data_IF_146930006885
#
_entry.id   IF_146930006885
#
_cell.length_a   1.000
_cell.length_b   1.000
_cell.length_c   1.000
_cell.angle_alpha   90.00
_cell.angle_beta   90.00
_cell.angle_gamma   90.00
#
_symmetry.space_group_name_H-M   'P 1'
#
loop_
_entity.id
_entity.type
_entity.pdbx_description
1 polymer ?
#
# COMPACT_ATOMS: atom_id res chain seq x y z
N UNK A 1 -12.55 -2.10 3.02
CA UNK A 1 -12.13 -3.03 2.63
C UNK A 1 -12.90 -4.28 2.07
N UNK A 2 -13.47 -3.84 0.78
CA UNK A 2 -14.76 -4.48 0.74
C UNK A 2 -14.49 -6.07 -0.40
N UNK A 3 -13.01 -5.51 -0.97
CA UNK A 3 -12.88 -6.90 -1.92
C UNK A 3 -12.02 -7.74 -1.49
N UNK A 4 -11.34 -7.30 -0.76
CA UNK A 4 -9.97 -8.12 -0.08
C UNK A 4 -10.70 -8.88 1.06
N UNK A 5 -10.79 -8.97 2.23
CA UNK A 5 -11.65 -9.42 2.83
C UNK A 5 -12.63 -10.79 2.40
N UNK A 6 -13.32 -10.59 2.13
CA UNK A 6 -14.13 -11.94 1.30
C UNK A 6 -13.13 -12.82 0.43
N UNK A 7 -12.43 -12.17 -0.32
CA UNK A 7 -11.11 -13.15 -0.78
C UNK A 7 -9.97 -13.92 -0.07
N UNK A 8 -9.95 -13.05 0.91
CA UNK A 8 -8.79 -13.74 1.99
C UNK A 8 -9.44 -14.91 3.50
N UNK A 9 -11.22 -14.17 3.54
CA UNK A 9 -11.61 -15.53 3.95
C UNK A 9 -11.67 -16.85 3.07
N UNK A 10 -12.31 -16.47 2.17
CA UNK A 10 -12.39 -17.69 0.96
C UNK A 10 -10.97 -18.07 1.12
N UNK A 11 -9.44 -17.63 0.90
CA UNK A 11 -8.42 -18.16 0.74
C UNK A 11 -8.06 -19.07 1.73
N UNK A 12 -8.20 -18.91 2.92
CA UNK A 12 -7.69 -20.01 4.14
C UNK A 12 -9.68 -20.74 4.64
N UNK A 13 -10.99 -20.08 4.34
CA UNK A 13 -11.91 -21.31 5.01
C UNK A 13 -12.74 -22.16 3.14
N UNK A 14 -12.23 -21.57 2.42
CA UNK A 14 -13.06 -22.31 1.02
C UNK A 14 -14.56 -21.73 0.96
N UNK A 15 -15.06 -21.29 2.22
CA UNK A 15 -16.34 -20.64 1.91
C UNK A 15 -17.04 -20.05 1.10
N UNK A 16 -17.50 -20.85 -0.45
CA UNK A 16 -17.84 -20.05 -0.84
C UNK A 16 -19.57 -19.41 -0.64
N UNK A 17 -19.88 -19.79 -0.03
CA UNK A 17 -21.49 -19.22 0.71
C UNK A 17 -21.17 -17.90 1.29
N UNK A 18 -19.93 -17.11 1.88
CA UNK A 18 -19.69 -16.02 2.56
C UNK A 18 -19.49 -14.95 1.38
N UNK A 19 -18.71 -15.84 0.17
CA UNK A 19 -18.30 -15.09 -1.04
C UNK A 19 -18.97 -14.68 -1.88
N UNK A 20 -20.68 -15.50 -2.12
CA UNK A 20 -21.92 -15.37 -2.55
C UNK A 20 -22.63 -13.95 -1.93
N UNK A 21 -22.79 -14.23 -0.21
CA UNK A 21 -23.76 -13.13 0.58
C UNK A 21 -22.40 -11.64 0.34
N UNK A 22 -21.35 -11.64 -0.17
CA UNK A 22 -20.86 -10.27 -0.35
C UNK A 22 -20.50 -9.89 -1.76
N UNK A 23 -20.70 -10.78 -3.08
CA UNK A 23 -20.66 -10.61 -3.74
C UNK A 23 -20.95 -9.13 -4.77
N UNK A 24 -22.50 -8.79 -4.54
CA UNK A 24 -23.04 -7.48 -5.63
C UNK A 24 -22.22 -6.22 -4.58
N UNK A 25 -21.73 -6.48 -3.30
CA UNK A 25 -21.39 -5.25 -2.73
C UNK A 25 -19.44 -5.63 -3.40
N UNK A 26 -18.99 -6.09 -3.42
CA UNK A 26 -17.91 -6.10 -4.22
C UNK A 26 -17.86 -5.38 -5.68
N UNK A 27 -18.81 -5.95 -6.32
CA UNK A 27 -18.99 -5.23 -7.69
C UNK A 27 -19.57 -4.11 -7.50
N UNK A 28 -20.31 -3.53 -7.00
CA UNK A 28 -20.90 -2.34 -6.73
C UNK A 28 -19.78 -1.23 -6.04
N UNK A 29 -19.19 -1.78 -5.26
CA UNK A 29 -17.51 -0.46 -5.17
C UNK A 29 -17.04 -0.47 -5.64
N UNK A 30 -16.73 -1.60 -7.27
CA UNK A 30 -15.58 -1.54 -8.24
C UNK A 30 -16.53 -0.71 -8.88
N UNK A 31 -18.11 -0.85 -9.75
CA UNK A 31 -18.47 -0.10 -10.72
C UNK A 31 -18.83 1.35 -9.85
N UNK A 32 -18.85 1.57 -8.34
CA UNK A 32 -18.58 3.54 -8.27
C UNK A 32 -17.01 3.92 -8.72
N UNK A 33 -16.02 3.24 -8.82
CA UNK A 33 -14.70 3.91 -8.95
C UNK A 33 -14.75 3.63 -10.59
N UNK A 34 -15.17 2.84 -10.79
CA UNK A 34 -15.30 2.47 -12.21
C UNK A 34 -16.27 3.68 -13.08
N UNK A 35 -17.74 3.90 -12.51
CA UNK A 35 -18.67 4.91 -13.34
C UNK A 35 -17.60 6.57 -13.16
N UNK A 36 -17.27 6.93 -11.83
CA UNK A 36 -16.34 7.78 -11.85
C UNK A 36 -14.96 7.84 -12.56
N UNK A 37 -14.62 6.99 -13.02
CA UNK A 37 -13.72 7.09 -13.48
C UNK A 37 -14.03 7.13 -15.50
N UNK A 38 -14.88 6.98 -15.82
CA UNK A 38 -15.58 6.73 -17.23
C UNK A 38 -15.95 8.45 -16.99
N UNK A 39 -16.61 8.94 -16.24
CA UNK A 39 -16.97 10.51 -16.27
C UNK A 39 -15.47 10.81 -16.25
N UNK A 40 -14.46 11.12 -15.74
CA UNK A 40 -13.24 11.70 -15.45
C UNK A 40 -12.60 11.56 -16.57
N UNK A 41 -12.93 10.50 -17.61
CA UNK A 41 -11.95 10.23 -18.80
C UNK A 41 -11.12 9.46 -19.36
N UNK A 42 -11.84 7.85 -18.60
CA UNK A 42 -11.88 7.16 -18.81
C UNK A 42 -9.68 6.66 -18.62
N UNK A 43 -9.60 6.84 -17.31
CA UNK A 43 -7.67 6.91 -17.24
C UNK A 43 -7.29 5.68 -16.77
N UNK A 44 -8.47 4.82 -16.32
CA UNK A 44 -7.98 3.64 -15.83
C UNK A 44 -7.10 4.24 -14.55
N UNK A 45 -7.48 4.93 -14.36
CA UNK A 45 -6.33 5.29 -12.91
C UNK A 45 -7.23 6.06 -12.08
N UNK A 46 -7.07 5.46 -10.40
CA UNK A 46 -7.72 6.26 -9.38
C UNK A 46 -7.14 7.52 -9.03
N UNK A 47 -7.51 8.56 -9.86
CA UNK A 47 -6.77 10.04 -9.83
C UNK A 47 -7.54 10.81 -9.03
N UNK A 48 -9.12 10.59 -8.59
CA UNK A 48 -9.58 11.62 -7.92
C UNK A 48 -10.43 11.07 -6.60
N UNK A 49 -10.80 12.52 -6.08
CA UNK A 49 -11.40 12.32 -4.86
C UNK A 49 -10.66 12.36 -3.28
N UNK A 50 -10.69 12.12 -2.21
CA UNK A 50 -9.92 12.28 -1.13
C UNK A 50 -9.12 10.88 -0.89
N UNK A 51 -7.94 10.81 -0.97
CA UNK A 51 -7.13 9.18 -0.03
C UNK A 51 -6.54 9.81 0.89
N UNK A 52 -5.99 8.90 1.27
CA UNK A 52 -5.45 8.70 2.98
C UNK A 52 -3.76 8.71 2.35
N UNK A 53 -3.77 8.14 1.59
CA UNK A 53 -2.20 7.14 1.11
C UNK A 53 -1.71 6.39 1.89
N UNK A 54 -0.55 6.44 1.77
CA UNK A 54 0.20 5.62 3.19
C UNK A 54 0.26 6.17 4.63
N UNK A 55 -1.32 5.72 5.04
CA UNK A 55 -1.19 6.90 6.33
C UNK A 55 -0.41 6.31 7.58
N UNK A 56 -0.03 6.93 8.44
CA UNK A 56 1.41 7.18 9.36
C UNK A 56 2.35 6.60 8.86
N UNK A 57 2.76 6.58 7.71
CA UNK A 57 4.51 6.50 6.92
C UNK A 57 5.37 7.30 7.64
N UNK A 58 6.68 6.99 7.89
CA UNK A 58 7.55 7.96 7.72
C UNK A 58 8.49 8.68 7.42
N UNK A 59 8.30 8.47 5.86
CA UNK A 59 8.65 8.61 4.92
C UNK A 59 8.94 10.34 4.53
N UNK A 60 7.14 11.08 4.75
CA UNK A 60 7.29 12.32 5.03
C UNK A 60 8.54 13.08 5.73
N UNK A 61 9.42 12.83 6.38
CA UNK A 61 10.60 13.78 7.11
C UNK A 61 9.17 15.04 7.88
N UNK A 62 8.19 14.47 8.27
CA UNK A 62 7.84 15.87 8.71
C UNK A 62 7.10 14.94 10.55
N UNK A 63 7.67 15.75 11.53
CA UNK A 63 7.68 15.11 12.90
C UNK A 63 5.81 15.24 13.26
N UNK A 64 5.14 14.67 13.86
CA UNK A 64 3.97 13.98 13.82
C UNK A 64 3.38 13.85 12.55
N UNK A 65 3.85 14.08 11.44
CA UNK A 65 2.33 14.07 10.15
C UNK A 65 2.15 12.49 9.94
N UNK A 66 0.68 12.88 9.44
CA UNK A 66 -0.09 11.65 9.18
C UNK A 66 -0.06 11.19 8.33
N UNK A 67 0.94 11.65 7.09
CA UNK A 67 0.27 11.50 5.57
C UNK A 67 1.54 11.08 5.09
N UNK A 68 1.80 9.74 4.17
CA UNK A 68 3.36 9.75 3.64
C UNK A 68 3.13 9.99 2.34
N UNK A 69 4.61 10.21 1.53
CA UNK A 69 5.49 10.69 0.72
C UNK A 69 5.07 10.11 -0.61
N UNK A 70 4.41 8.63 -0.05
CA UNK A 70 4.25 8.20 -1.69
C UNK A 70 2.69 8.74 -2.40
N UNK A 71 3.28 8.62 -3.22
CA UNK A 71 2.41 9.22 -4.83
C UNK A 71 0.62 8.86 -3.90
N UNK A 72 -0.58 9.30 -4.00
CA UNK A 72 -1.47 8.64 -3.23
C UNK A 72 -2.22 8.06 -4.54
N UNK A 73 -2.22 8.59 -5.91
CA UNK A 73 -2.68 7.96 -7.21
C UNK A 73 -2.22 6.88 -7.41
N UNK A 74 -0.80 6.44 -7.34
CA UNK A 74 -0.02 5.15 -7.31
C UNK A 74 -1.23 4.14 -6.19
N UNK A 75 -1.02 4.54 -4.92
CA UNK A 75 -1.25 3.50 -4.10
C UNK A 75 -3.09 3.21 -4.76
N UNK A 76 -3.92 4.20 -4.44
CA UNK A 76 -5.02 4.52 -4.96
C UNK A 76 -5.36 3.35 -6.18
N UNK A 77 -4.69 3.42 -7.30
CA UNK A 77 -4.90 2.70 -8.55
C UNK A 77 -4.35 1.52 -8.43
N UNK A 78 -3.06 1.35 -7.14
CA UNK A 78 -3.13 -0.49 -7.11
C UNK A 78 -4.26 -0.96 -6.83
N UNK A 79 -5.01 -0.32 -5.39
CA UNK A 79 -6.06 -0.63 -4.79
C UNK A 79 -7.04 -0.70 -6.02
N UNK A 80 -7.31 0.20 -6.90
CA UNK A 80 -8.27 -0.15 -7.68
C UNK A 80 -8.42 -1.43 -8.62
N UNK A 81 -7.16 -2.11 -8.88
CA UNK A 81 -6.62 -3.02 -9.70
C UNK A 81 -6.61 -4.00 -9.11
N UNK A 82 -6.30 -4.34 -7.20
CA UNK A 82 -6.86 -5.27 -6.69
C UNK A 82 -8.14 -5.51 -6.68
N UNK A 83 -9.09 -4.48 -6.31
CA UNK A 83 -10.56 -4.60 -6.24
C UNK A 83 -10.62 -4.89 -7.52
N UNK A 84 -10.77 -4.28 -8.26
CA UNK A 84 -11.03 -5.19 -9.28
C UNK A 84 -10.98 -6.85 -9.75
N UNK A 85 -9.36 -6.99 -9.78
CA UNK A 85 -9.18 -8.59 -9.71
C UNK A 85 -9.78 -9.29 -8.86
N UNK A 86 -9.93 -8.58 -7.50
CA UNK A 86 -10.18 -9.58 -6.56
C UNK A 86 -12.22 -9.95 -6.61
N UNK A 87 -12.38 -8.94 -7.53
CA UNK A 87 -14.43 -9.23 -7.80
C UNK A 87 -14.21 -9.87 -8.96
N UNK A 88 -13.11 -10.08 -10.07
CA UNK A 88 -13.14 -10.78 -11.26
C UNK A 88 -13.29 -12.43 -10.71
N UNK A 89 -11.58 -12.68 -9.42
CA UNK A 89 -11.53 -14.12 -9.04
C UNK A 89 -12.74 -14.68 -8.72
N UNK A 90 -13.47 -13.50 -7.49
CA UNK A 90 -14.78 -13.91 -7.03
C UNK A 90 -15.83 -14.48 -7.96
N UNK A 91 -16.33 -13.89 -8.60
CA UNK A 91 -16.99 -14.36 -9.88
C UNK A 91 -16.55 -15.35 -10.55
N UNK A 92 -15.72 -15.78 -11.33
CA UNK A 92 -14.60 -16.90 -11.51
C UNK A 92 -15.26 -17.64 -10.42
N UNK A 93 -14.82 -18.11 -9.51
CA UNK A 93 -15.07 -18.90 -8.10
C UNK A 93 -16.88 -19.22 -7.97
N UNK A 94 -17.57 -18.26 -8.22
CA UNK A 94 -19.06 -18.56 -8.36
C UNK A 94 -19.65 -19.06 -9.53
N UNK A 95 -18.39 -18.88 -11.37
CA UNK A 95 -18.83 -19.36 -12.09
C UNK A 95 -20.08 -18.02 -12.52
N UNK A 96 -19.20 -17.05 -12.44
CA UNK A 96 -20.73 -15.45 -12.79
C UNK A 96 -20.33 -15.01 -13.96
N UNK A 97 -21.10 -15.19 -15.05
CA UNK A 97 -20.72 -14.28 -16.27
C UNK A 97 -20.30 -12.81 -16.69
N UNK A 98 -20.37 -12.59 -15.56
CA UNK A 98 -19.63 -11.26 -14.85
C UNK A 98 -18.16 -11.16 -15.10
N UNK A 99 -17.36 -11.92 -14.67
CA UNK A 99 -15.85 -12.29 -14.39
C UNK A 99 -15.15 -11.90 -15.46
N UNK A 100 -15.41 -11.90 -16.20
CA UNK A 100 -15.03 -11.61 -17.93
C UNK A 100 -14.61 -9.98 -17.69
N UNK A 101 -15.77 -9.20 -17.76
CA UNK A 101 -15.73 -7.28 -17.18
C UNK A 101 -14.75 -7.11 -16.87
N UNK A 102 -15.03 -7.78 -15.57
CA UNK A 102 -13.77 -6.90 -14.42
C UNK A 102 -12.28 -7.20 -14.39
N UNK A 103 -12.05 -9.12 -15.09
CA UNK A 103 -11.24 -9.27 -15.18
C UNK A 103 -9.89 -8.46 -16.64
N UNK A 104 -11.19 -7.71 -17.34
CA UNK A 104 -10.18 -7.23 -18.40
C UNK A 104 -10.60 -6.01 -17.78
N UNK A 105 -11.11 -5.27 -17.00
CA UNK A 105 -11.03 -3.89 -16.36
C UNK A 105 -9.30 -3.88 -15.35
N UNK A 106 -9.75 -5.26 -14.43
CA UNK A 106 -7.91 -5.05 -14.03
C UNK A 106 -6.74 -4.97 -14.97
N UNK A 107 -7.00 -5.54 -15.78
CA UNK A 107 -5.88 -5.76 -16.80
C UNK A 107 -5.46 -4.68 -17.66
N UNK A 108 -6.41 -4.08 -17.70
CA UNK A 108 -6.69 -2.62 -18.18
C UNK A 108 -5.85 -1.26 -16.84
N UNK A 109 -6.48 -1.30 -16.24
CA UNK A 109 -6.15 -0.70 -15.09
C UNK A 109 -4.28 -0.60 -14.66
N UNK A 110 -4.12 -2.51 -14.62
CA UNK A 110 -2.83 -2.66 -14.73
C UNK A 110 -1.90 -2.04 -15.74
N UNK A 111 -2.21 -1.81 -17.07
CA UNK A 111 -1.46 -1.59 -17.81
C UNK A 111 -1.46 -0.22 -17.75
N UNK A 112 -2.44 0.71 -17.39
CA UNK A 112 -2.66 2.12 -17.22
C UNK A 112 -1.63 2.59 -16.29
N UNK A 113 -1.47 2.18 -14.93
CA UNK A 113 -0.71 2.25 -14.41
C UNK A 113 0.99 1.95 -14.51
N UNK A 114 1.39 1.02 -15.54
CA UNK A 114 2.24 0.55 -16.20
C UNK A 114 2.89 2.22 -16.73
N UNK A 115 1.87 2.43 -18.07
CA UNK A 115 2.27 3.34 -18.57
C UNK A 115 2.09 4.61 -18.01
N UNK A 116 1.76 5.34 -17.13
CA UNK A 116 1.91 5.92 -16.29
C UNK A 116 3.06 6.72 -15.35
N UNK A 117 3.26 5.49 -15.00
CA UNK A 117 4.13 5.13 -13.79
C UNK A 117 5.87 4.84 -14.08
N UNK A 118 6.11 4.36 -15.53
CA UNK A 118 7.22 3.99 -15.59
C UNK A 118 7.66 4.59 -17.16
N UNK A 119 8.75 4.76 -17.53
CA UNK A 119 8.91 5.39 -19.26
C UNK A 119 10.65 4.31 -19.30
N UNK A 120 10.43 3.69 -19.93
CA UNK A 120 11.93 2.92 -20.70
C UNK A 120 12.47 2.02 -19.70
N UNK A 121 11.42 1.24 -18.96
CA UNK A 121 11.44 0.46 -18.08
C UNK A 121 12.03 0.41 -16.71
N UNK A 122 12.08 1.66 -16.38
CA UNK A 122 12.25 2.52 -14.80
C UNK A 122 11.17 3.13 -14.52
N UNK A 123 11.06 2.97 -13.32
CA UNK A 123 10.06 4.07 -12.60
C UNK A 123 10.67 5.48 -12.28
N UNK A 124 9.42 6.18 -12.83
CA UNK A 124 9.31 7.90 -12.41
C UNK A 124 9.25 8.01 -11.53
N UNK A 125 10.30 8.77 -10.40
CA UNK A 125 9.68 9.56 -9.32
C UNK A 125 9.11 10.33 -9.19
N UNK A 126 9.03 11.09 -10.12
CA UNK A 126 7.74 12.38 -9.98
C UNK A 126 7.24 12.35 -11.43
N UNK A 127 6.01 11.28 -11.05
CA UNK A 127 5.29 11.73 -12.07
C UNK A 127 4.25 12.39 -12.59
N UNK A 128 3.52 12.88 -13.35
CA UNK A 128 2.20 13.47 -13.87
C UNK A 128 1.32 13.70 -13.09
N UNK A 129 1.10 12.80 -12.39
CA UNK A 129 -0.30 12.21 -11.04
C UNK A 129 -0.01 13.11 -10.44
N UNK A 130 1.78 13.72 -9.91
CA UNK A 130 1.56 14.93 -8.65
C UNK A 130 0.42 15.91 -8.55
N UNK A 131 0.17 15.84 -10.20
CA UNK A 131 -0.58 17.56 -10.39
C UNK A 131 -2.41 17.35 -10.21
N UNK A 132 -2.10 16.12 -10.05
CA UNK A 132 -4.27 15.30 -10.14
C UNK A 132 -4.97 16.28 -9.20
N UNK A 133 -6.18 15.88 -8.87
CA UNK A 133 -6.82 16.21 -8.37
C UNK A 133 -6.77 16.23 -6.62
N UNK A 134 -6.54 14.14 -6.29
CA UNK A 134 -6.12 13.74 -5.13
C UNK A 134 -4.75 14.40 -4.78
N UNK A 135 -3.81 14.70 -5.48
CA UNK A 135 -2.56 15.22 -4.48
C UNK A 135 -2.71 16.87 -4.92
N UNK A 136 -3.87 17.28 -5.05
CA UNK A 136 -3.98 18.77 -4.92
C UNK A 136 -5.07 18.89 -3.22
N UNK A 137 -5.51 17.82 -3.31
CA UNK A 137 -6.57 17.86 -2.14
C UNK A 137 -5.50 17.40 -0.87
N UNK A 138 -4.59 16.85 -0.81
CA UNK A 138 -3.88 16.14 0.03
C UNK A 138 -3.03 17.00 0.34
N UNK A 139 -2.29 17.94 -0.68
CA UNK A 139 -1.47 19.05 -0.44
C UNK A 139 -2.22 20.61 0.73
N UNK A 140 -3.66 20.40 0.05
CA UNK A 140 -4.50 21.38 1.02
C UNK A 140 -4.83 20.93 2.04
N UNK A 141 -4.76 20.08 2.23
CA UNK A 141 -5.32 18.98 4.08
C UNK A 141 -3.45 18.75 4.55
N UNK A 142 -2.67 18.87 3.97
CA UNK A 142 -1.02 19.59 4.58
C UNK A 142 -1.17 20.70 5.39
N UNK A 143 -1.20 21.67 4.28
CA UNK A 143 -1.26 23.15 4.34
C UNK A 143 -1.71 23.25 5.74
N UNK A 144 -3.03 22.80 5.72
CA UNK A 144 -4.03 23.12 6.62
C UNK A 144 -3.29 22.42 8.21
N UNK A 145 -3.16 20.90 8.02
CA UNK A 145 -2.69 20.43 9.26
C UNK A 145 -1.10 20.75 9.94
N UNK A 146 -0.31 20.72 9.09
CA UNK A 146 1.16 21.33 9.51
C UNK A 146 1.96 22.16 9.15
N UNK A 147 1.00 23.13 8.18
CA UNK A 147 2.25 24.14 7.39
C UNK A 147 3.45 23.91 6.26
N UNK A 148 3.90 22.48 6.08
CA UNK A 148 4.47 21.94 5.33
C UNK A 148 4.45 20.84 4.23
N UNK A 149 5.21 21.06 3.16
CA UNK A 149 4.75 20.73 1.84
C UNK A 149 5.85 19.13 2.27
N UNK A 150 4.78 17.95 1.48
CA UNK A 150 5.70 16.77 1.62
C UNK A 150 5.90 16.71 0.36
N UNK A 151 7.15 16.24 0.29
CA UNK A 151 7.92 15.86 -1.08
C UNK A 151 7.55 14.38 -1.59
N UNK A 152 6.46 14.67 -2.45
CA UNK A 152 5.55 13.16 -3.00
C UNK A 152 6.10 12.99 -4.01
N UNK A 153 6.00 11.38 -3.72
CA UNK A 153 7.28 11.14 -4.88
C UNK A 153 6.44 9.42 -5.45
N UNK A 154 7.48 8.49 -5.75
CA UNK A 154 7.19 7.28 -6.28
C UNK A 154 8.71 5.89 -5.24
N UNK A 155 9.70 6.72 -5.35
CA UNK A 155 10.72 6.17 -5.03
C UNK A 155 10.64 5.98 -3.11
N UNK A 156 9.61 5.40 -2.84
CA UNK A 156 9.17 5.00 -1.60
C UNK A 156 9.41 3.81 -1.28
N UNK A 157 9.55 3.46 0.17
CA UNK A 157 9.64 1.93 0.29
C UNK A 157 7.75 1.12 0.08
N UNK A 158 7.06 2.41 0.34
CA UNK A 158 5.69 1.52 0.13
C UNK A 158 5.17 1.77 -1.50
N UNK A 159 5.57 2.57 -2.17
CA UNK A 159 5.49 2.78 -3.67
C UNK A 159 6.67 1.57 -4.34
N UNK A 160 7.61 1.08 -4.00
CA UNK A 160 8.19 0.13 -4.71
C UNK A 160 7.71 -1.48 -4.14
N UNK A 161 7.50 -1.63 -3.06
CA UNK A 161 7.12 -2.70 -2.71
C UNK A 161 5.84 -2.96 -3.14
N UNK A 162 5.05 -2.39 -3.41
CA UNK A 162 3.07 -2.51 -3.59
C UNK A 162 3.45 -3.08 -5.36
N UNK A 163 4.47 -2.02 -5.67
CA UNK A 163 4.44 -2.84 -7.37
C UNK A 163 5.41 -3.93 -7.52
N UNK A 164 5.67 -4.46 -6.78
CA UNK A 164 6.81 -5.68 -6.51
C UNK A 164 5.96 -6.59 -5.97
N UNK A 165 5.23 -6.63 -5.09
CA UNK A 165 4.68 -7.38 -4.66
C UNK A 165 3.30 -7.98 -5.42
N UNK A 166 2.61 -7.17 -6.37
CA UNK A 166 1.07 -7.05 -6.96
C UNK A 166 1.78 -7.51 -8.66
N UNK A 167 3.30 -7.37 -8.58
CA UNK A 167 4.19 -7.71 -10.17
C UNK A 167 3.61 -6.67 -11.40
N UNK A 168 3.46 -5.35 -10.78
CA UNK A 168 2.49 -4.38 -11.97
C UNK A 168 4.19 -3.84 -11.88
N UNK A 169 4.41 -4.13 -13.13
CA UNK A 169 6.09 -3.53 -14.02
C UNK A 169 6.05 -3.99 -15.57
N UNK A 170 6.29 -3.73 -16.81
CA UNK A 170 6.34 -3.89 -17.43
C UNK A 170 6.95 -5.34 -18.15
N UNK A 171 8.18 -5.76 -17.48
CA UNK A 171 9.18 -6.67 -17.61
C UNK A 171 10.15 -7.33 -16.34
N UNK A 172 10.85 -7.92 -17.00
CA UNK A 172 12.14 -8.02 -16.10
C UNK A 172 13.20 -7.16 -15.98
N UNK A 173 13.10 -6.76 -16.71
CA UNK A 173 13.99 -5.79 -16.73
C UNK A 173 13.83 -4.57 -15.81
N UNK A 174 12.50 -3.97 -15.89
CA UNK A 174 11.81 -3.45 -14.85
C UNK A 174 11.44 -3.71 -13.67
N UNK A 175 11.57 -5.49 -13.63
CA UNK A 175 11.75 -6.12 -12.31
C UNK A 175 12.82 -5.79 -11.70
N UNK A 176 14.04 -6.34 -11.98
CA UNK A 176 15.88 -6.06 -11.66
C UNK A 176 15.96 -4.54 -11.38
N UNK A 177 15.05 -3.50 -12.04
CA UNK A 177 15.38 -1.83 -11.64
C UNK A 177 14.69 -1.91 -9.91
N UNK A 178 13.55 -2.48 -9.97
CA UNK A 178 12.80 -1.79 -8.77
C UNK A 178 13.53 -3.03 -7.26
N UNK A 179 13.42 -3.78 -7.71
CA UNK A 179 14.54 -4.77 -6.81
C UNK A 179 15.75 -3.94 -6.41
N UNK A 180 16.23 -3.04 -7.15
CA UNK A 180 17.61 -2.88 -7.02
C UNK A 180 17.42 -1.39 -6.37
N UNK A 181 16.37 -0.87 -6.88
CA UNK A 181 15.59 0.67 -6.32
C UNK A 181 15.48 0.65 -4.60
N UNK A 182 14.25 -0.52 -4.14
CA UNK A 182 13.66 -1.21 -3.41
C UNK A 182 15.23 -1.49 -1.69
N UNK A 183 16.31 -2.03 -2.66
CA UNK A 183 17.69 -1.98 -1.96
C UNK A 183 17.90 -0.88 -1.75
N UNK A 184 18.34 0.33 -2.56
CA UNK A 184 18.93 1.31 -2.11
C UNK A 184 18.05 1.85 -1.24
N UNK A 185 16.33 2.13 -1.68
CA UNK A 185 15.95 2.84 -0.49
C UNK A 185 15.75 2.52 1.62
N UNK A 186 16.10 0.78 0.89
CA UNK A 186 16.00 0.21 2.34
C UNK A 186 17.78 0.55 3.31
N UNK A 187 18.90 1.19 2.39
CA UNK A 187 19.81 1.19 2.72
C UNK A 187 19.95 2.84 3.32
N UNK A 188 19.48 3.68 2.48
CA UNK A 188 19.27 5.06 2.87
C UNK A 188 18.06 5.22 4.23
N UNK A 189 17.66 4.20 4.74
CA UNK A 189 16.73 4.72 5.52
C UNK A 189 17.48 3.59 6.40
N UNK A 190 18.82 3.10 6.77
CA UNK A 190 19.67 2.11 7.15
C UNK A 190 18.85 1.04 7.95
N UNK A 191 17.87 0.26 6.93
CA UNK A 191 16.92 -1.36 7.19
C UNK A 191 16.27 -0.53 7.85
N UNK A 192 15.48 0.28 8.65
CA UNK A 192 14.62 1.31 9.18
C UNK A 192 13.23 0.86 8.56
N UNK A 193 11.80 0.70 8.39
CA UNK A 193 10.87 0.91 7.75
C UNK A 193 10.64 2.37 7.85
N UNK A 194 9.96 2.72 6.77
CA UNK A 194 9.69 3.94 6.80
C UNK A 194 7.60 3.99 6.22
N UNK A 195 7.49 2.90 6.23
CA UNK A 195 5.75 2.33 5.35
C UNK A 195 4.93 2.37 6.50
N UNK A 196 3.52 2.94 5.77
CA UNK A 196 2.62 3.43 6.54
C UNK A 196 1.62 2.37 6.79
N UNK A 197 0.22 2.07 6.94
CA UNK A 197 -0.61 1.35 6.66
C UNK A 197 -1.17 0.70 5.35
N UNK A 198 -0.43 1.63 4.36
CA UNK A 198 -0.56 0.69 2.63
C UNK A 198 0.79 0.30 2.53
N UNK A 199 1.89 0.24 2.82
CA UNK A 199 3.04 -0.02 2.89
C UNK A 199 3.63 -1.47 3.83
N UNK A 200 3.39 -1.22 4.71
CA UNK A 200 3.80 -2.37 5.74
C UNK A 200 3.72 -4.04 6.07
N UNK A 201 2.45 -4.41 5.04
CA UNK A 201 2.15 -5.11 4.54
C UNK A 201 2.80 -6.15 3.45
N UNK A 202 2.84 -4.51 2.73
CA UNK A 202 3.67 -5.82 1.48
C UNK A 202 5.35 -5.40 1.83
N UNK A 203 5.99 -4.61 2.47
CA UNK A 203 7.36 -4.57 2.08
C UNK A 203 8.27 -5.82 2.81
N UNK A 204 7.58 -6.95 3.45
CA UNK A 204 8.22 -7.69 3.86
C UNK A 204 8.32 -9.09 2.87
N UNK A 205 7.11 -9.21 2.39
CA UNK A 205 6.91 -9.79 1.47
C UNK A 205 7.97 -9.74 -0.22
N UNK A 206 7.68 -8.26 -0.14
CA UNK A 206 7.93 -7.60 -1.45
C UNK A 206 9.83 -8.34 -0.94
N UNK A 207 10.22 -7.95 -0.32
CA UNK A 207 11.85 -8.11 0.02
C UNK A 207 12.21 -9.35 -0.25
N UNK A 208 11.81 -10.14 0.57
CA UNK A 208 11.70 -11.86 0.61
C UNK A 208 11.41 -12.48 -0.72
N UNK A 209 10.17 -11.94 -1.59
CA UNK A 209 10.03 -12.95 -2.88
C UNK A 209 10.97 -12.47 -4.02
N UNK A 210 11.65 -11.28 -3.61
CA UNK A 210 12.39 -10.62 -4.42
C UNK A 210 13.87 -10.85 -4.12
N UNK A 211 14.29 -11.77 -3.38
CA UNK A 211 15.73 -12.43 -3.54
C UNK A 211 16.51 -11.03 -2.56
N UNK A 212 15.95 -10.74 -1.95
CA UNK A 212 16.41 -9.70 -0.56
C UNK A 212 16.19 -9.90 1.54
N UNK A 213 16.26 -11.24 0.89
CA UNK A 213 16.17 -12.37 2.31
C UNK A 213 16.80 -11.45 3.41
N UNK A 214 18.36 -11.14 3.29
CA UNK A 214 19.05 -10.36 4.11
C UNK A 214 18.35 -8.87 4.84
N UNK A 215 17.75 -8.56 3.60
CA UNK A 215 17.05 -7.00 4.33
C UNK A 215 15.95 -7.40 4.87
N UNK A 216 15.00 -7.97 4.26
CA UNK A 216 13.62 -8.63 4.78
C UNK A 216 14.09 -9.47 6.73
N UNK A 217 15.30 -9.53 6.78
CA UNK A 217 15.11 -10.28 8.44
C UNK A 217 15.71 -9.33 9.05
N UNK A 218 16.63 -8.28 8.52
CA UNK A 218 17.33 -7.68 9.37
C UNK A 218 15.83 -6.03 9.73
N UNK A 219 15.30 -6.47 8.36
CA UNK A 219 13.95 -5.55 9.10
C UNK A 219 13.08 -5.72 9.83
N UNK A 220 13.01 -7.10 9.92
CA UNK A 220 12.28 -8.27 10.96
C UNK A 220 12.77 -8.20 12.51
N UNK A 221 13.64 -8.28 12.54
CA UNK A 221 14.62 -7.97 13.55
C UNK A 221 15.15 -6.82 14.19
N UNK A 222 14.73 -5.89 13.48
CA UNK A 222 15.17 -4.59 14.11
C UNK A 222 15.06 -4.51 15.14
N UNK A 223 15.76 -3.59 16.01
CA UNK A 223 15.16 -3.83 17.62
C UNK A 223 14.96 -2.11 18.19
N UNK A 224 15.76 -1.31 17.17
CA UNK A 224 15.49 -0.20 17.69
C UNK A 224 14.39 0.36 16.84
N UNK A 225 14.33 1.92 17.29
CA UNK A 225 12.92 2.54 17.11
C UNK A 225 12.91 3.13 14.90
N UNK A 226 12.36 2.90 14.35
CA UNK A 226 11.01 2.88 14.65
C UNK A 226 11.06 1.35 14.10
N UNK A 227 10.71 -0.04 15.12
CA UNK A 227 10.51 -1.63 14.34
C UNK A 227 9.74 -1.96 15.58
N UNK A 228 8.50 -3.29 15.05
CA UNK A 228 8.11 -4.05 16.30
C UNK A 228 9.16 -4.51 16.80
N UNK A 229 9.69 -4.91 17.15
CA UNK A 229 10.99 -5.22 18.48
C UNK A 229 10.81 -4.14 19.45
N UNK A 230 11.38 -2.95 18.71
CA UNK A 230 11.27 -1.45 19.47
C UNK A 230 9.74 -1.59 20.23
N UNK A 231 8.79 -1.98 19.98
CA UNK A 231 7.73 -1.75 20.74
C UNK A 231 7.85 -3.36 21.72
N UNK A 232 8.29 -4.04 21.36
CA UNK A 232 8.14 -5.35 22.24
C UNK A 232 9.01 -4.71 23.62
N UNK A 233 10.38 -4.57 23.12
CA UNK A 233 11.55 -3.96 24.24
C UNK A 233 10.86 -2.47 24.97
N UNK A 234 9.62 -1.47 24.77
CA UNK A 234 9.39 -1.19 25.31
C UNK A 234 8.34 -1.53 25.88
N UNK A 235 8.00 -3.07 26.21
CA UNK A 235 6.74 -3.49 26.94
C UNK A 235 5.27 -3.70 26.23
N UNK A 236 5.58 -3.21 25.47
CA UNK A 236 3.87 -3.70 24.03
C UNK A 236 3.60 -4.76 24.95
N UNK A 237 2.60 -4.89 24.56
CA UNK A 237 1.91 -6.29 25.14
C UNK A 237 0.39 -6.37 23.43
N UNK A 238 0.45 -5.21 22.78
CA UNK A 238 -0.19 -4.83 21.71
C UNK A 238 0.45 -4.06 20.54
N UNK A 239 0.51 -4.43 19.31
CA UNK A 239 0.55 -3.12 18.40
C UNK A 239 0.36 -1.48 18.52
N UNK A 240 1.16 -1.28 17.99
CA UNK A 240 0.89 0.46 18.22
C UNK A 240 0.25 1.17 17.19
N UNK A 241 -0.66 2.03 16.90
CA UNK A 241 -1.16 2.78 15.90
C UNK A 241 0.03 3.47 15.24
N UNK A 242 0.91 4.11 15.30
CA UNK A 242 2.02 4.37 14.89
C UNK A 242 3.63 4.27 15.61
N UNK A 243 4.36 3.93 14.67
CA UNK A 243 5.56 3.48 14.71
C UNK A 243 6.57 4.13 15.85
N UNK A 244 5.85 5.94 15.95
CA UNK A 244 6.63 6.35 16.90
C UNK A 244 5.61 6.59 17.89
N UNK A 245 4.65 5.64 18.20
CA UNK A 245 3.77 5.76 19.55
C UNK A 245 3.96 6.40 20.82
N UNK A 246 5.29 5.69 21.23
CA UNK A 246 6.29 5.93 22.37
C UNK A 246 7.69 6.26 21.36
N UNK A 247 8.18 7.44 21.96
CA UNK A 247 9.33 7.90 21.25
C UNK A 247 10.71 6.91 21.99
N UNK A 248 12.01 6.86 21.63
CA UNK A 248 13.07 6.42 22.42
C UNK A 248 13.69 6.28 23.61
N UNK A 249 12.71 7.88 24.34
CA UNK A 249 13.25 8.65 25.48
C UNK A 249 12.46 8.10 26.53
N UNK A 250 11.22 7.05 25.75
CA UNK A 250 9.73 6.53 26.95
C UNK A 250 8.53 7.53 26.87
N UNK A 251 8.86 8.58 26.07
CA UNK A 251 7.53 9.96 26.00
C UNK A 251 6.17 9.32 25.15
N UNK A 252 4.96 9.62 25.08
CA UNK A 252 4.21 9.47 24.23
C UNK A 252 4.33 10.60 23.41
N UNK A 253 4.55 10.07 21.86
CA UNK A 253 3.96 11.01 20.90
C UNK A 253 2.86 11.66 20.69
N UNK A 254 2.96 13.20 20.42
CA UNK A 254 1.69 13.49 19.89
C UNK A 254 0.90 13.84 21.03
N UNK A 255 -0.31 14.42 20.63
CA UNK A 255 -1.17 14.81 21.68
C UNK A 255 -2.80 14.64 21.59
N UNK A 256 -3.08 13.90 20.21
CA UNK A 256 -4.30 13.49 19.84
C UNK A 256 -4.81 12.35 19.30
N UNK A 257 -3.95 11.68 18.49
CA UNK A 257 -4.36 10.48 17.56
C UNK A 257 -2.84 9.49 17.91
N UNK A 258 -3.01 8.47 18.87
CA UNK A 258 -2.14 8.01 19.44
C UNK A 258 -2.26 6.46 20.32
N UNK A 259 -2.98 5.90 19.47
CA UNK A 259 -3.82 4.28 20.41
C UNK A 259 -2.69 3.82 21.00
N UNK A 260 -2.11 2.51 21.84
CA UNK A 260 -1.42 1.51 21.85
C UNK A 260 -1.87 0.21 21.25
N UNK A 261 -3.28 0.24 20.90
CA UNK A 261 -3.79 -1.07 20.54
C UNK A 261 -4.50 -1.00 18.72
N UNK A 262 -3.84 -1.06 18.65
CA UNK A 262 -3.91 -0.80 16.94
C UNK A 262 -3.61 -2.35 16.03
N UNK A 263 -3.87 -3.14 15.40
CA UNK A 263 -3.60 -3.93 14.65
C UNK A 263 -2.68 -3.47 13.26
N UNK A 264 -3.10 -2.44 12.79
CA UNK A 264 -2.88 -2.09 11.58
C UNK A 264 -1.52 -3.25 10.92
N UNK A 265 0.08 -2.35 11.91
CA UNK A 265 0.77 -2.96 11.69
C UNK A 265 1.22 -4.51 12.69
N UNK A 266 0.34 -5.35 12.89
CA UNK A 266 0.27 -6.65 13.00
C UNK A 266 0.38 -7.72 12.18
N UNK A 267 -0.14 -6.40 10.58
CA UNK A 267 -0.19 -7.39 9.17
C UNK A 267 0.95 -8.41 9.18
N UNK A 268 2.37 -8.19 9.67
CA UNK A 268 3.52 -8.58 9.41
C UNK A 268 3.41 -10.27 10.00
N UNK A 269 2.40 -10.51 10.98
CA UNK A 269 2.11 -12.05 10.74
C UNK A 269 1.65 -12.83 9.99
N UNK A 270 0.77 -12.00 8.81
CA UNK A 270 0.53 -13.04 7.47
C UNK A 270 2.32 -13.34 7.16
N UNK A 271 3.22 -12.57 6.71
CA UNK A 271 5.11 -12.82 6.44
C UNK A 271 5.25 -13.86 6.85
N UNK A 272 4.86 -14.10 8.29
CA UNK A 272 5.93 -14.55 9.50
C UNK A 272 5.22 -16.15 9.33
N UNK A 273 4.14 -16.24 9.30
CA UNK A 273 3.02 -17.35 9.06
C UNK A 273 2.85 -18.17 7.95
N UNK A 274 2.91 -17.49 6.49
CA UNK A 274 3.31 -17.91 5.14
C UNK A 274 4.71 -18.45 4.98
N UNK A 275 5.69 -17.73 5.72
CA UNK A 275 7.02 -17.96 5.09
C UNK A 275 7.80 -18.89 6.04
N UNK A 276 6.87 -19.00 6.81
CA UNK A 276 7.99 -19.81 7.50
C UNK A 276 7.27 -21.69 8.19
#
# INVERSE_FOLDING_TARGET
>A
MITILPMNLYKHYRDKALLEANIESMVAWVNTIYEEDEAKGSKRLWHFGMQLGDWLALDSNIPGCVMGATDSVLIASIYYYLSAKNTADALMILADDRADFYFQLSLEIKKAIISTFYKNGELIDKPDTLNSEVEQIRKGMMQAFVGEKIDTRTYTQTGIAMLLRYKIYPDEKAKKYLVKLLKNVMEEAKGFLTTGFAGTPDLPHALLENGLSNQAFELLFKEDAPSWLFEVNMGATTTWERWDSILPNGQISGTEMNSLNHYAYGAVEDFIIEKY
#
